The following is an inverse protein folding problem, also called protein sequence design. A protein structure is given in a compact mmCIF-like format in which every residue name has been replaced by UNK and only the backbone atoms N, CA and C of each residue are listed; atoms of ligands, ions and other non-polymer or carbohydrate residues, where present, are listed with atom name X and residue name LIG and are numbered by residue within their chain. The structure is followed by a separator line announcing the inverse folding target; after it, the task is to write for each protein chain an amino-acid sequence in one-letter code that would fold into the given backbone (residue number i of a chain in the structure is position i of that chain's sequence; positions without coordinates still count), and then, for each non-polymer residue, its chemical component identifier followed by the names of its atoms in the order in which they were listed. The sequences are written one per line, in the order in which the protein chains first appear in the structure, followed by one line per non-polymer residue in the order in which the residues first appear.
data_IF_607557426110
#
_entry.id   IF_607557426110
#
_cell.length_a   1.000
_cell.length_b   1.000
_cell.length_c   1.000
_cell.angle_alpha   90.00
_cell.angle_beta   90.00
_cell.angle_gamma   90.00
#
_symmetry.space_group_name_H-M   'P 1'
#
loop_
_entity.id
_entity.type
_entity.pdbx_description
1 polymer ?
#
# COMPACT_ATOMS: atom_id res chain seq x y z
N UNK A 1 -97.42 1.18 -44.57
CA UNK A 1 -96.73 0.28 -44.85
C UNK A 1 -95.44 0.11 -44.85
N UNK A 2 -95.25 -1.20 -43.85
CA UNK A 2 -94.66 -1.39 -42.90
C UNK A 2 -93.45 -2.27 -44.01
N UNK A 3 -92.09 -1.74 -43.80
CA UNK A 3 -91.13 -2.93 -44.46
C UNK A 3 -90.48 -3.85 -43.30
N UNK A 4 -90.74 -5.30 -42.60
CA UNK A 4 -90.02 -5.88 -42.04
C UNK A 4 -88.50 -5.86 -42.49
N UNK A 5 -87.16 -5.52 -42.04
CA UNK A 5 -86.31 -6.09 -42.21
C UNK A 5 -85.72 -7.39 -41.43
N UNK A 6 -84.99 -8.54 -42.26
CA UNK A 6 -85.05 -9.74 -41.51
C UNK A 6 -83.53 -9.94 -41.14
N UNK A 7 -83.60 -10.54 -40.05
CA UNK A 7 -82.08 -10.41 -39.26
C UNK A 7 -80.78 -10.96 -39.54
N UNK A 8 -79.93 -10.44 -39.12
CA UNK A 8 -78.37 -11.40 -39.59
C UNK A 8 -78.51 -12.11 -38.22
N UNK A 9 -77.87 -13.27 -38.66
CA UNK A 9 -77.85 -14.46 -37.79
C UNK A 9 -77.44 -15.70 -38.34
N UNK A 10 -77.55 -16.03 -39.13
CA UNK A 10 -77.78 -17.60 -39.52
C UNK A 10 -76.53 -18.08 -40.33
N UNK A 11 -76.50 -16.82 -41.17
CA UNK A 11 -75.09 -17.61 -42.68
C UNK A 11 -73.58 -17.26 -41.40
N UNK A 12 -73.35 -16.47 -40.45
CA UNK A 12 -72.08 -16.67 -39.72
C UNK A 12 -71.73 -18.18 -39.10
N UNK A 13 -72.72 -18.78 -38.62
CA UNK A 13 -72.52 -19.19 -37.47
C UNK A 13 -72.28 -20.80 -38.68
N UNK A 14 -72.74 -20.93 -40.25
CA UNK A 14 -72.90 -21.75 -40.82
C UNK A 14 -71.02 -22.41 -41.12
N UNK A 15 -70.73 -20.68 -41.38
CA UNK A 15 -69.37 -20.45 -41.78
C UNK A 15 -68.55 -21.08 -40.89
N UNK A 16 -68.68 -20.29 -39.66
CA UNK A 16 -67.82 -20.97 -38.61
C UNK A 16 -67.80 -22.32 -37.99
N UNK A 17 -68.72 -23.22 -38.63
CA UNK A 17 -68.91 -24.56 -38.02
C UNK A 17 -68.37 -25.46 -39.07
N UNK A 18 -68.17 -24.74 -40.53
CA UNK A 18 -67.57 -25.88 -41.67
C UNK A 18 -66.01 -25.58 -41.21
N UNK A 19 -65.77 -24.01 -41.00
CA UNK A 19 -64.26 -23.75 -40.91
C UNK A 19 -63.75 -24.85 -39.25
N UNK A 20 -64.71 -25.15 -38.28
CA UNK A 20 -64.19 -25.73 -37.75
C UNK A 20 -64.17 -27.42 -38.05
N UNK A 21 -64.96 -28.26 -38.61
CA UNK A 21 -65.15 -29.22 -39.30
C UNK A 21 -63.93 -29.56 -40.12
N UNK A 22 -63.56 -28.44 -41.10
CA UNK A 22 -62.59 -29.18 -41.57
C UNK A 22 -61.01 -28.52 -41.11
N UNK A 23 -60.90 -28.00 -39.90
CA UNK A 23 -59.55 -27.88 -39.18
C UNK A 23 -59.10 -28.39 -38.84
N UNK A 24 -59.14 -30.02 -38.60
CA UNK A 24 -58.57 -31.10 -38.39
C UNK A 24 -57.80 -31.79 -39.66
N UNK A 25 -58.70 -31.83 -41.04
CA UNK A 25 -58.35 -31.77 -42.05
C UNK A 25 -57.18 -30.74 -42.75
N UNK A 26 -56.95 -29.59 -42.54
CA UNK A 26 -56.28 -29.05 -42.79
C UNK A 26 -55.22 -28.98 -42.20
N UNK A 27 -55.34 -29.35 -40.76
CA UNK A 27 -54.15 -29.53 -40.12
C UNK A 27 -53.13 -30.67 -40.23
N UNK A 28 -53.95 -31.62 -40.80
CA UNK A 28 -53.38 -32.67 -41.63
C UNK A 28 -52.41 -32.66 -43.18
N UNK A 29 -53.29 -31.89 -43.58
CA UNK A 29 -52.81 -31.18 -45.28
C UNK A 29 -51.68 -30.38 -45.10
N UNK A 30 -51.43 -29.51 -44.21
CA UNK A 30 -50.17 -28.35 -43.86
C UNK A 30 -50.11 -28.11 -42.46
N UNK A 31 -48.89 -29.73 -42.32
CA UNK A 31 -48.26 -29.66 -41.19
C UNK A 31 -47.39 -28.42 -40.43
N UNK A 32 -48.19 -27.35 -39.81
CA UNK A 32 -47.40 -26.61 -39.28
C UNK A 32 -45.91 -27.08 -38.82
N UNK A 33 -44.49 -26.63 -39.21
CA UNK A 33 -43.27 -26.89 -39.12
C UNK A 33 -42.82 -26.65 -37.24
N UNK A 34 -43.21 -27.66 -36.76
CA UNK A 34 -42.62 -27.74 -35.00
C UNK A 34 -41.64 -26.77 -35.18
N UNK A 35 -41.92 -25.43 -34.65
CA UNK A 35 -41.43 -24.21 -33.96
C UNK A 35 -40.26 -25.41 -32.57
N UNK A 36 -39.17 -25.78 -33.04
CA UNK A 36 -38.80 -26.39 -31.66
C UNK A 36 -37.42 -25.22 -30.92
N UNK A 37 -38.79 -25.21 -29.68
CA UNK A 37 -38.12 -24.41 -28.54
C UNK A 37 -36.68 -24.18 -28.56
N UNK A 38 -36.09 -22.86 -28.59
CA UNK A 38 -34.47 -23.24 -28.39
C UNK A 38 -33.94 -23.16 -26.69
N UNK A 39 -33.15 -24.31 -26.88
CA UNK A 39 -32.80 -25.21 -25.77
C UNK A 39 -31.45 -24.33 -25.38
N UNK A 40 -31.93 -22.82 -25.13
CA UNK A 40 -31.40 -21.89 -24.60
C UNK A 40 -30.64 -21.97 -23.02
N UNK A 41 -31.46 -22.31 -22.32
CA UNK A 41 -31.26 -22.43 -20.95
C UNK A 41 -30.55 -22.97 -20.44
N UNK A 42 -29.57 -23.83 -20.57
CA UNK A 42 -28.55 -24.72 -19.97
C UNK A 42 -27.32 -23.88 -20.19
N UNK A 43 -27.45 -23.48 -21.84
CA UNK A 43 -26.10 -22.92 -22.05
C UNK A 43 -25.78 -21.38 -21.78
N UNK A 44 -26.71 -20.58 -21.14
CA UNK A 44 -26.98 -19.67 -20.58
C UNK A 44 -26.62 -19.56 -18.96
N UNK A 45 -27.29 -20.61 -18.53
CA UNK A 45 -26.90 -21.04 -16.94
C UNK A 45 -25.17 -21.36 -16.83
N UNK A 46 -24.66 -21.93 -17.63
CA UNK A 46 -23.49 -22.60 -17.65
C UNK A 46 -22.23 -21.49 -18.03
N UNK A 47 -22.49 -20.80 -18.86
CA UNK A 47 -21.86 -19.12 -18.95
C UNK A 47 -22.25 -18.69 -17.70
N UNK A 48 -23.10 -17.99 -17.05
CA UNK A 48 -23.22 -17.62 -16.18
C UNK A 48 -22.44 -17.89 -14.60
N UNK A 49 -22.57 -19.49 -14.68
CA UNK A 49 -21.81 -19.90 -13.73
C UNK A 49 -20.30 -20.40 -13.34
N UNK A 50 -19.69 -20.42 -15.21
CA UNK A 50 -18.33 -19.65 -15.33
C UNK A 50 -18.02 -18.53 -15.11
N UNK A 51 -18.79 -17.48 -15.29
CA UNK A 51 -18.46 -15.96 -15.33
C UNK A 51 -18.22 -15.78 -13.71
N UNK A 52 -19.42 -15.95 -13.09
CA UNK A 52 -19.49 -16.33 -11.58
C UNK A 52 -17.75 -16.54 -10.86
N UNK A 53 -17.78 -18.01 -11.38
CA UNK A 53 -16.57 -18.83 -11.28
C UNK A 53 -15.14 -17.84 -10.98
N UNK A 54 -15.18 -16.99 -12.25
CA UNK A 54 -13.76 -16.21 -12.68
C UNK A 54 -13.90 -14.98 -12.00
N UNK A 55 -15.18 -14.41 -11.48
CA UNK A 55 -15.04 -13.09 -10.83
C UNK A 55 -15.27 -13.49 -9.48
N UNK A 56 -15.26 -14.78 -9.14
CA UNK A 56 -14.72 -15.53 -7.63
C UNK A 56 -13.43 -15.26 -7.77
N UNK A 57 -12.57 -16.44 -8.32
CA UNK A 57 -11.26 -16.27 -8.34
C UNK A 57 -10.49 -15.00 -8.66
N UNK A 58 -10.92 -14.16 -9.55
CA UNK A 58 -10.46 -12.90 -9.37
C UNK A 58 -10.39 -11.71 -8.15
N UNK A 59 -11.48 -12.12 -7.57
CA UNK A 59 -11.48 -11.62 -6.33
C UNK A 59 -10.78 -12.01 -5.24
N UNK A 60 -10.90 -13.68 -5.26
CA UNK A 60 -9.94 -13.93 -4.45
C UNK A 60 -8.32 -14.35 -4.35
N UNK A 61 -8.28 -14.00 -5.42
CA UNK A 61 -6.15 -14.06 -6.21
C UNK A 61 -5.90 -12.29 -6.23
N UNK A 62 -6.97 -11.59 -5.96
CA UNK A 62 -6.45 -10.26 -6.11
C UNK A 62 -5.28 -9.69 -6.50
N UNK A 63 -5.66 -10.25 -7.85
CA UNK A 63 -4.48 -9.58 -9.07
C UNK A 63 -4.05 -8.15 -8.94
N UNK A 64 -2.61 -7.93 -9.04
CA UNK A 64 -2.41 -6.72 -9.18
C UNK A 64 -2.83 -6.11 -11.00
N UNK A 65 -3.50 -5.14 -11.05
CA UNK A 65 -3.76 -4.00 -12.25
C UNK A 65 -3.05 -3.16 -12.46
N UNK A 66 -2.23 -2.40 -11.80
CA UNK A 66 -0.98 -1.25 -11.72
C UNK A 66 -0.55 -1.29 -10.76
N UNK A 67 1.14 -1.18 -11.27
CA UNK A 67 2.28 -1.08 -11.15
C UNK A 67 3.12 -0.16 -10.94
N UNK A 68 3.84 0.76 -10.00
CA UNK A 68 4.58 2.14 -9.91
C UNK A 68 5.90 1.86 -9.13
N UNK A 69 6.90 2.27 -9.47
CA UNK A 69 7.94 2.22 -8.57
C UNK A 69 8.45 3.70 -8.42
N UNK A 70 8.99 3.95 -7.31
CA UNK A 70 9.57 5.13 -6.69
C UNK A 70 11.30 4.70 -5.86
N UNK A 71 12.05 5.85 -6.38
CA UNK A 71 13.41 5.67 -5.98
C UNK A 71 13.87 7.57 -5.67
N UNK A 72 14.74 7.10 -4.58
CA UNK A 72 15.46 8.44 -4.45
C UNK A 72 16.40 7.94 -4.11
N UNK A 73 17.79 9.19 -4.85
CA UNK A 73 19.04 8.71 -4.62
C UNK A 73 19.65 9.01 -3.15
N UNK A 74 20.96 8.86 -2.84
CA UNK A 74 21.60 9.28 -1.58
C UNK A 74 21.61 11.05 -1.70
N UNK A 75 21.08 11.79 -0.48
CA UNK A 75 20.44 12.97 -0.12
C UNK A 75 19.44 13.46 -0.82
N UNK A 76 19.07 12.87 -1.62
CA UNK A 76 17.23 12.98 -2.37
C UNK A 76 16.57 12.69 -1.60
N UNK A 77 15.46 13.34 -1.39
CA UNK A 77 13.63 13.27 -1.18
C UNK A 77 12.73 13.22 -2.42
N UNK A 78 11.51 12.83 -1.81
CA UNK A 78 10.90 13.33 -2.95
C UNK A 78 9.29 13.10 -2.30
N UNK A 79 8.48 14.33 -2.72
CA UNK A 79 6.75 13.71 -2.24
C UNK A 79 5.84 13.41 -3.38
N UNK A 80 5.58 12.55 -3.41
CA UNK A 80 4.64 11.53 -4.26
C UNK A 80 3.28 11.65 -3.62
N UNK A 81 2.15 12.09 -4.64
CA UNK A 81 0.40 11.31 -4.64
C UNK A 81 0.28 10.52 -5.41
N UNK A 82 -0.47 9.57 -4.58
CA UNK A 82 -0.72 8.73 -5.00
C UNK A 82 -2.35 8.69 -5.79
N UNK A 83 -2.33 7.76 -6.62
CA UNK A 83 -4.13 7.71 -7.50
C UNK A 83 -4.97 7.90 -6.48
N UNK A 84 -5.08 7.39 -5.71
CA UNK A 84 -6.04 7.38 -4.10
C UNK A 84 -6.08 8.67 -3.33
N UNK A 85 -5.04 9.38 -3.59
CA UNK A 85 -5.48 10.30 -2.59
C UNK A 85 -3.88 10.60 -1.65
N UNK A 86 -3.97 9.26 -1.50
CA UNK A 86 -2.57 9.21 -0.14
C UNK A 86 -1.38 9.89 -0.89
N UNK A 87 -0.40 10.52 0.26
CA UNK A 87 0.81 11.14 0.23
C UNK A 87 1.63 10.61 0.33
N UNK A 88 3.13 10.26 -0.10
CA UNK A 88 4.33 9.59 0.55
C UNK A 88 5.46 10.23 0.23
N UNK A 89 5.98 10.66 1.33
CA UNK A 89 7.30 11.44 1.38
C UNK A 89 8.46 10.46 1.30
N UNK A 90 9.67 10.03 0.67
CA UNK A 90 10.30 9.51 0.68
C UNK A 90 11.90 10.25 0.83
N UNK A 91 11.98 9.32 2.26
CA UNK A 91 13.37 10.20 2.38
C UNK A 91 14.63 9.79 1.39
N UNK A 92 15.88 9.66 1.56
CA UNK A 92 17.35 9.49 1.22
C UNK A 92 17.36 8.12 0.83
N UNK A 93 17.78 7.77 -0.51
CA UNK A 93 18.11 6.07 -0.71
C UNK A 93 17.53 5.68 -0.36
N UNK A 94 15.75 5.56 -1.39
CA UNK A 94 14.63 4.98 -0.58
C UNK A 94 13.82 4.06 -2.26
N UNK A 95 13.78 2.88 -2.24
CA UNK A 95 13.43 2.36 -3.11
C UNK A 95 12.12 1.27 -2.78
N UNK A 96 10.60 1.93 -3.47
CA UNK A 96 9.05 1.34 -3.19
C UNK A 96 8.64 1.10 -4.34
N UNK A 97 7.87 0.15 -4.11
CA UNK A 97 6.93 -0.35 -5.33
C UNK A 97 5.49 0.20 -4.87
N UNK A 98 4.65 0.87 -5.79
CA UNK A 98 2.95 0.38 -5.59
C UNK A 98 2.76 -0.33 -6.09
N UNK A 99 1.83 -1.23 -5.84
CA UNK A 99 0.82 -2.08 -6.51
C UNK A 99 -0.23 -1.80 -6.23
N UNK A 100 -1.63 -1.59 -7.04
CA UNK A 100 -2.93 -1.34 -7.11
C UNK A 100 -4.11 -2.70 -7.22
N UNK A 101 -4.57 -3.33 -6.26
CA UNK A 101 -5.10 -4.44 -6.74
C UNK A 101 -6.92 -3.95 -6.24
N UNK A 102 -8.06 -4.76 -6.48
CA UNK A 102 -9.65 -4.55 -6.68
C UNK A 102 -9.50 -4.73 -4.97
N UNK A 103 -8.98 -5.08 -4.19
CA UNK A 103 -9.40 -5.40 -2.68
C UNK A 103 -8.43 -4.74 -1.69
N UNK A 104 -7.18 -4.34 -2.89
CA UNK A 104 -6.12 -3.98 -1.68
C UNK A 104 -5.43 -2.94 -1.96
N UNK A 105 -4.20 -2.28 -0.96
CA UNK A 105 -3.50 -1.02 -1.65
C UNK A 105 -2.47 -1.47 -0.98
N UNK A 106 -1.28 -1.74 -1.75
CA UNK A 106 0.10 -2.87 -1.15
C UNK A 106 1.71 -1.93 -1.70
N UNK A 107 1.99 -1.73 -0.63
CA UNK A 107 3.39 -1.10 -0.90
C UNK A 107 4.27 -2.08 -1.07
N UNK A 108 5.63 -2.15 -1.55
CA UNK A 108 6.69 -2.77 -1.01
C UNK A 108 7.65 -2.06 -0.69
N UNK A 109 8.48 -1.93 0.34
CA UNK A 109 9.23 -1.08 1.13
C UNK A 109 10.66 -1.96 0.55
N UNK A 110 11.56 -1.89 -0.27
CA UNK A 110 12.53 -2.47 -0.32
C UNK A 110 14.12 -2.32 0.53
N UNK A 111 14.46 -1.08 0.76
CA UNK A 111 14.77 0.05 1.03
C UNK A 111 14.49 1.43 1.71
N UNK A 112 14.77 1.82 2.68
CA UNK A 112 15.29 3.04 2.72
C UNK A 112 14.06 3.47 3.65
N UNK A 113 13.65 4.65 3.74
CA UNK A 113 12.54 5.06 4.46
C UNK A 113 11.27 6.42 3.80
N UNK A 114 10.33 5.80 4.45
CA UNK A 114 8.98 6.56 3.86
C UNK A 114 8.06 6.55 4.52
N UNK A 115 7.53 8.12 4.94
CA UNK A 115 6.47 8.63 5.46
C UNK A 115 5.34 8.31 4.69
N UNK A 116 3.94 7.53 5.05
CA UNK A 116 2.99 7.50 4.83
C UNK A 116 1.93 8.52 5.04
N UNK A 117 1.37 9.01 4.37
CA UNK A 117 -0.13 9.87 4.84
C UNK A 117 -1.40 8.95 3.72
N UNK A 118 -1.78 8.16 4.86
CA UNK A 118 -2.88 7.41 3.62
C UNK A 118 -3.91 8.19 4.08
N UNK A 119 -4.94 7.94 2.64
CA UNK A 119 -6.14 8.08 2.80
C UNK A 119 -6.65 7.18 3.00
N UNK A 120 -8.30 7.34 3.87
CA UNK A 120 -9.12 6.86 4.61
C UNK A 120 -9.78 5.65 3.49
N UNK A 121 -10.22 4.63 3.68
CA UNK A 121 -10.82 3.63 2.86
C UNK A 121 -10.72 2.23 3.62
N UNK A 122 -11.99 2.08 4.28
CA UNK A 122 -12.30 0.88 4.84
C UNK A 122 -12.01 -0.15 3.97
N UNK A 123 -12.78 -0.18 2.82
CA UNK A 123 -13.07 -1.52 1.93
C UNK A 123 -11.62 -1.60 1.53
N UNK A 124 -11.08 -0.80 1.31
CA UNK A 124 -9.11 -1.33 1.03
C UNK A 124 -8.69 -1.18 1.48
N UNK A 125 -7.77 -1.44 2.25
CA UNK A 125 -6.85 -1.50 3.26
C UNK A 125 -5.64 -1.25 2.70
N UNK A 126 -4.29 -0.50 3.06
CA UNK A 126 -3.10 0.16 2.75
C UNK A 126 -2.21 -1.00 3.78
N UNK A 127 -1.36 -1.72 2.78
CA UNK A 127 -0.74 -2.71 3.03
C UNK A 127 0.91 -2.16 3.30
N UNK A 128 1.81 -1.93 4.21
CA UNK A 128 2.88 -2.04 3.44
C UNK A 128 4.24 -3.41 4.26
N UNK A 129 4.80 -3.49 3.21
CA UNK A 129 5.58 -4.72 3.31
C UNK A 129 6.79 -4.36 3.20
N UNK A 130 7.70 -4.41 4.57
CA UNK A 130 8.78 -4.09 4.47
C UNK A 130 9.70 -5.16 5.39
N UNK A 131 10.34 -6.05 4.42
CA UNK A 131 11.51 -7.38 4.98
C UNK A 131 10.22 -8.39 5.45
N UNK A 132 10.59 -8.73 7.03
CA UNK A 132 9.68 -9.78 7.04
C UNK A 132 8.15 -8.79 7.91
N UNK A 133 8.28 -7.87 7.70
CA UNK A 133 7.45 -6.65 8.49
C UNK A 133 5.84 -6.75 7.42
N UNK A 134 4.69 -7.47 7.88
CA UNK A 134 3.61 -6.48 6.90
C UNK A 134 2.80 -5.50 7.83
N UNK A 135 2.65 -4.30 7.35
CA UNK A 135 1.97 -3.04 8.38
C UNK A 135 1.20 -2.65 7.38
N UNK A 136 -0.36 -2.97 8.18
CA UNK A 136 -1.72 -2.78 7.69
C UNK A 136 -2.58 -1.92 8.59
N UNK A 137 -2.83 -0.54 7.64
CA UNK A 137 -3.42 0.46 8.24
C UNK A 137 -5.15 0.69 7.20
N UNK A 138 -5.80 1.78 8.02
CA UNK A 138 -7.37 1.92 7.49
C UNK A 138 -6.74 3.74 6.52
N UNK A 139 -6.39 4.31 7.43
CA UNK A 139 -6.49 6.25 7.21
C UNK A 139 -5.29 6.10 7.89
N UNK A 140 -4.30 6.93 8.37
CA UNK A 140 -3.08 7.00 9.46
C UNK A 140 -1.75 7.82 8.95
N UNK A 141 -1.60 8.07 9.61
CA UNK A 141 0.67 8.54 9.31
C UNK A 141 1.24 8.40 9.98
N UNK A 142 1.82 7.95 9.26
CA UNK A 142 2.95 6.57 9.90
C UNK A 142 4.21 6.68 8.90
N UNK A 143 5.10 6.43 9.66
CA UNK A 143 6.69 6.13 9.01
C UNK A 143 7.29 4.90 8.67
N UNK A 144 7.62 4.22 8.08
CA UNK A 144 8.41 3.16 7.81
C UNK A 144 9.97 3.05 7.55
N UNK A 145 10.67 2.71 8.14
CA UNK A 145 12.42 3.33 8.61
C UNK A 145 12.86 1.28 8.12
N UNK A 146 13.04 0.62 6.82
CA UNK A 146 13.83 -0.53 6.54
C UNK A 146 15.07 -0.37 6.68
N UNK A 147 16.44 -0.83 7.17
CA UNK A 147 17.48 -0.77 7.08
C UNK A 147 17.83 -2.58 7.44
N UNK A 148 18.71 -2.83 6.63
CA UNK A 148 19.55 -3.77 6.68
C UNK A 148 19.14 -5.31 7.62
N UNK A 149 19.31 -4.51 9.27
CA UNK A 149 18.88 -5.30 9.86
C UNK A 149 17.83 -5.66 11.31
N UNK A 150 16.82 -4.44 10.50
CA UNK A 150 16.18 -4.04 10.95
C UNK A 150 14.83 -3.37 10.39
N UNK A 151 13.69 -3.50 10.98
CA UNK A 151 12.46 -2.38 10.44
C UNK A 151 11.81 -1.62 11.50
N UNK A 152 12.04 -0.03 11.42
CA UNK A 152 11.60 0.84 13.09
C UNK A 152 9.94 1.45 12.07
N UNK A 153 8.80 1.16 12.70
CA UNK A 153 7.57 1.77 12.22
C UNK A 153 6.97 2.81 13.29
N UNK A 154 6.75 4.24 12.73
CA UNK A 154 6.79 5.31 13.94
C UNK A 154 4.93 5.60 14.07
N UNK A 155 4.64 5.82 14.38
CA UNK A 155 3.01 6.57 14.38
C UNK A 155 3.07 7.60 14.31
N UNK A 156 2.25 8.91 13.79
CA UNK A 156 2.24 10.03 14.01
C UNK A 156 0.80 10.52 14.31
N UNK A 157 0.11 9.56 13.52
CA UNK A 157 -1.60 9.94 13.86
C UNK A 157 -2.13 8.04 13.23
N UNK A 158 -3.33 8.18 14.47
CA UNK A 158 -4.57 6.98 13.64
C UNK A 158 -3.83 5.50 14.63
N UNK A 159 -4.07 4.28 13.79
CA UNK A 159 -3.52 3.47 14.53
C UNK A 159 -2.88 2.08 13.28
N UNK A 160 -2.13 1.20 13.71
CA UNK A 160 -1.29 0.55 12.68
C UNK A 160 -1.06 -1.13 13.18
N UNK A 161 -1.52 -1.97 12.73
CA UNK A 161 -0.97 -3.03 12.70
C UNK A 161 0.07 -3.56 11.92
N UNK A 162 1.38 -4.07 12.90
CA UNK A 162 2.45 -4.82 12.62
C UNK A 162 2.14 -6.03 12.58
N UNK A 163 2.63 -6.72 11.43
CA UNK A 163 2.66 -8.18 11.65
C UNK A 163 3.87 -8.70 11.35
N UNK A 164 4.77 -9.40 11.75
CA UNK A 164 6.20 -9.94 11.87
C UNK A 164 6.19 -11.42 11.24
N UNK A 165 6.63 -12.12 10.65
CA UNK A 165 6.80 -13.78 10.29
C UNK A 165 8.50 -13.69 11.17
N UNK A 166 8.00 -14.48 12.39
CA UNK A 166 9.41 -14.92 13.56
C UNK A 166 9.24 -16.00 12.85
N UNK A 167 10.32 -16.76 13.37
CA UNK A 167 10.89 -18.15 13.40
C UNK A 167 9.87 -18.89 13.67
N UNK A 168 9.33 -18.69 14.79
CA UNK A 168 8.72 -19.47 16.33
C UNK A 168 7.14 -18.74 15.58
N UNK A 169 6.63 -18.41 14.46
CA UNK A 169 5.41 -17.72 14.03
C UNK A 169 4.94 -16.93 14.05
N UNK A 170 4.19 -16.06 13.67
CA UNK A 170 3.41 -14.60 13.40
C UNK A 170 3.27 -14.00 14.92
N UNK A 171 4.00 -13.12 15.09
CA UNK A 171 3.70 -11.79 15.81
C UNK A 171 3.28 -10.74 15.73
N UNK A 172 2.21 -10.06 16.07
CA UNK A 172 1.54 -8.78 16.00
C UNK A 172 1.28 -7.73 17.19
N UNK A 173 1.54 -6.52 16.89
CA UNK A 173 1.73 -5.25 17.62
C UNK A 173 0.00 -4.28 16.93
N UNK A 174 -0.67 -3.94 17.57
CA UNK A 174 -1.31 -2.50 17.66
C UNK A 174 -0.79 -1.25 18.16
N UNK A 175 0.01 -0.53 17.18
CA UNK A 175 0.55 0.98 17.73
C UNK A 175 -0.51 2.13 17.82
N UNK A 176 -0.73 2.78 18.20
CA UNK A 176 -2.01 3.87 18.16
C UNK A 176 -0.48 5.34 17.76
N UNK A 177 -1.16 6.32 17.57
CA UNK A 177 -0.21 7.80 17.63
C UNK A 177 0.60 7.64 18.85
N UNK A 178 1.65 8.27 18.48
CA UNK A 178 3.03 8.81 19.31
C UNK A 178 3.62 7.54 19.61
N UNK A 179 3.26 6.31 19.13
CA UNK A 179 4.12 5.00 19.83
C UNK A 179 5.30 4.58 18.67
N UNK A 180 6.23 4.08 18.95
CA UNK A 180 7.47 3.29 17.37
C UNK A 180 7.34 2.03 17.94
N UNK A 181 7.80 0.80 17.53
CA UNK A 181 8.05 -0.12 17.12
C UNK A 181 9.56 -0.74 16.42
N UNK A 182 10.32 -1.62 16.93
CA UNK A 182 11.38 -1.80 16.33
C UNK A 182 11.51 -3.38 16.02
N UNK A 183 11.60 -3.52 14.75
CA UNK A 183 11.43 -5.55 14.11
C UNK A 183 12.76 -5.54 13.89
N UNK A 184 13.69 -7.11 14.44
CA UNK A 184 14.83 -7.56 13.49
C UNK A 184 14.93 -7.81 12.78
N UNK A 185 16.19 -8.67 12.14
CA UNK A 185 16.27 -9.04 10.84
C UNK A 185 15.52 -10.57 11.41
N UNK A 186 15.62 -11.03 12.18
CA UNK A 186 14.97 -12.56 12.70
C UNK A 186 13.27 -11.88 12.61
N UNK A 187 12.56 -11.34 12.85
CA UNK A 187 11.42 -10.89 12.62
C UNK A 187 10.75 -10.89 14.15
N UNK A 188 11.63 -10.83 15.13
CA UNK A 188 11.24 -10.24 16.55
C UNK A 188 10.78 -8.88 16.92
N UNK A 189 9.83 -9.12 16.96
CA UNK A 189 8.98 -7.42 17.47
C UNK A 189 9.56 -6.79 19.06
N UNK A 190 10.12 -5.64 18.87
CA UNK A 190 10.59 -5.48 20.38
C UNK A 190 9.21 -4.60 20.80
N UNK A 191 9.11 -4.44 22.37
CA UNK A 191 8.06 -3.93 23.00
C UNK A 191 7.63 -2.29 22.22
N UNK A 192 6.45 -2.32 21.94
CA UNK A 192 6.53 -0.49 21.35
C UNK A 192 6.42 0.39 22.36
N UNK A 193 6.98 1.46 22.29
CA UNK A 193 7.46 2.56 23.31
C UNK A 193 6.53 3.86 23.05
N UNK A 194 6.52 4.77 23.95
CA UNK A 194 6.33 6.19 23.13
C UNK A 194 7.49 6.86 22.61
N UNK A 195 7.29 8.09 21.76
CA UNK A 195 7.87 8.64 21.58
C UNK A 195 7.16 10.17 20.84
N UNK A 196 8.56 11.02 20.81
CA UNK A 196 8.38 12.27 20.13
C UNK A 196 8.03 12.36 18.86
N UNK A 197 7.02 12.27 17.77
CA UNK A 197 7.06 12.05 16.27
C UNK A 197 7.33 13.06 16.04
N UNK A 198 7.62 14.42 16.27
CA UNK A 198 8.19 15.81 15.81
C UNK A 198 9.75 15.58 15.65
N UNK A 199 10.22 14.75 16.79
CA UNK A 199 11.73 14.89 16.35
C UNK A 199 11.71 13.20 15.67
N UNK A 200 11.38 12.39 16.01
CA UNK A 200 11.66 11.15 14.86
C UNK A 200 11.03 10.96 13.33
N UNK A 201 10.32 12.60 13.17
CA UNK A 201 9.66 12.77 11.51
C UNK A 201 10.33 13.98 11.27
N UNK A 202 11.03 14.45 11.77
CA UNK A 202 11.77 15.95 11.21
C UNK A 202 12.40 15.73 10.43
N UNK A 203 13.26 14.96 9.96
CA UNK A 203 13.70 14.64 8.58
C UNK A 203 12.70 15.32 7.21
N UNK A 204 11.15 14.78 7.57
CA UNK A 204 10.10 15.41 5.82
C UNK A 204 10.60 16.84 5.87
N UNK A 205 10.88 17.93 7.03
CA UNK A 205 10.92 18.93 6.98
C UNK A 205 12.67 19.60 6.45
N UNK A 206 13.16 18.60 6.34
CA UNK A 206 14.91 18.63 6.32
C UNK A 206 15.63 19.12 7.51
N UNK A 207 15.40 17.94 8.29
CA UNK A 207 15.91 18.18 9.75
C UNK A 207 16.69 17.27 10.58
N UNK A 208 17.51 17.12 11.01
CA UNK A 208 17.86 16.22 11.89
C UNK A 208 17.92 16.62 13.67
N UNK A 209 16.95 15.75 14.25
CA UNK A 209 16.67 16.37 15.66
C UNK A 209 17.83 15.12 16.43
N UNK A 210 18.94 15.51 17.35
CA UNK A 210 19.37 14.39 18.30
C UNK A 210 19.29 15.50 19.78
N UNK A 211 18.77 14.48 20.94
CA UNK A 211 18.43 14.45 22.12
C UNK A 211 19.22 13.90 22.90
N UNK A 212 20.43 14.21 23.59
CA UNK A 212 21.39 13.25 24.24
C UNK A 212 21.79 11.88 23.61
N UNK A 213 21.79 12.33 22.14
CA UNK A 213 22.02 11.31 21.13
C UNK A 213 23.43 10.71 20.82
N UNK A 214 23.87 9.29 21.25
CA UNK A 214 24.97 8.97 20.82
C UNK A 214 26.03 9.24 19.44
N UNK A 215 27.19 9.72 19.64
CA UNK A 215 27.61 10.10 18.32
C UNK A 215 27.87 9.32 17.37
N UNK A 216 27.80 8.25 17.97
CA UNK A 216 28.01 6.53 17.16
C UNK A 216 26.42 6.46 15.83
N UNK A 217 25.43 6.70 16.91
CA UNK A 217 23.93 6.81 16.19
C UNK A 217 24.00 8.31 15.28
N UNK A 218 24.27 9.17 16.41
CA UNK A 218 24.49 10.78 15.45
C UNK A 218 25.41 10.07 13.61
N UNK A 219 26.20 9.76 13.86
CA UNK A 219 27.33 9.57 12.42
C UNK A 219 26.41 8.33 11.63
N UNK A 220 25.58 7.73 12.35
CA UNK A 220 24.64 6.41 11.29
C UNK A 220 24.09 7.11 10.59
N UNK A 221 23.27 8.16 11.15
CA UNK A 221 21.92 8.61 10.60
C UNK A 221 22.54 9.70 9.65
N UNK A 222 23.23 10.52 10.21
CA UNK A 222 24.25 11.58 8.80
C UNK A 222 24.55 10.74 7.91
N UNK A 223 25.17 9.81 8.38
CA UNK A 223 26.04 8.70 7.03
C UNK A 223 25.13 8.85 5.69
N UNK A 224 23.41 8.23 5.77
CA UNK A 224 22.70 8.34 5.38
C UNK A 224 22.38 9.03 4.18
N UNK A 225 23.07 9.99 4.20
CA UNK A 225 22.47 11.28 3.33
C UNK A 225 23.86 11.97 2.54
N UNK A 226 24.98 11.07 2.85
CA UNK A 226 26.36 11.25 2.20
C UNK A 226 27.10 10.13 1.48
N UNK A 227 27.40 10.47 0.82
CA UNK A 227 28.16 9.06 0.23
C UNK A 227 29.76 8.84 0.75
N UNK A 228 30.44 9.70 1.28
CA UNK A 228 31.78 9.27 1.31
C UNK A 228 31.33 9.07 2.91
N UNK A 229 32.26 7.85 3.76
CA UNK A 229 31.97 7.58 4.73
C UNK A 229 32.78 8.29 6.15
N UNK A 230 31.74 8.46 7.21
CA UNK A 230 32.36 9.05 8.51
C UNK A 230 33.11 7.81 9.37
N UNK A 231 34.01 7.82 9.82
CA UNK A 231 34.65 6.75 10.55
C UNK A 231 35.10 7.57 11.63
N UNK A 232 34.52 6.84 12.93
CA UNK A 232 35.17 6.95 14.12
C UNK A 232 36.73 6.21 14.53
N UNK A 233 37.43 7.03 15.58
CA UNK A 233 38.82 6.78 15.91
C UNK A 233 38.82 5.39 16.37
N UNK A 234 37.26 5.54 17.49
CA UNK A 234 37.42 4.83 18.41
C UNK A 234 36.28 4.48 19.19
N UNK A 235 36.01 3.51 19.33
CA UNK A 235 34.37 2.93 20.22
C UNK A 235 34.07 4.16 21.54
N UNK A 236 35.01 4.41 21.84
CA UNK A 236 34.66 5.53 23.34
C UNK A 236 34.21 6.91 22.68
N UNK A 237 34.41 7.68 21.74
CA UNK A 237 33.73 8.37 21.02
C UNK A 237 32.45 8.30 20.88
N UNK A 238 32.38 7.16 20.25
CA UNK A 238 30.83 6.69 20.20
C UNK A 238 30.02 7.19 21.14
N UNK A 239 30.14 6.57 22.05
CA UNK A 239 29.25 7.19 23.89
C UNK A 239 29.44 8.47 23.89
N UNK A 240 29.84 9.27 23.64
CA UNK A 240 29.80 10.82 23.68
C UNK A 240 28.42 11.22 23.18
N UNK A 241 27.51 12.08 24.00
CA UNK A 241 26.39 12.35 23.63
C UNK A 241 26.09 14.08 23.39
N UNK A 242 25.27 14.16 22.46
CA UNK A 242 24.98 15.65 22.02
C UNK A 242 23.54 16.03 22.06
N UNK A 243 23.20 17.40 21.68
CA UNK A 243 22.19 17.50 21.15
C UNK A 243 22.13 18.49 20.37
N UNK A 244 21.05 18.64 19.48
CA UNK A 244 20.80 19.99 18.10
C UNK A 244 20.16 19.49 17.34
N UNK A 245 19.52 20.44 16.57
CA UNK A 245 18.92 20.45 15.25
C UNK A 245 19.81 21.03 14.35
N UNK A 246 20.07 19.93 13.18
CA UNK A 246 20.79 20.13 11.80
C UNK A 246 19.51 19.95 11.02
N UNK A 247 20.54 21.16 9.52
CA UNK A 247 19.86 20.76 8.69
C UNK A 247 20.47 19.24 7.58
N UNK A 248 19.51 18.84 6.79
CA UNK A 248 19.89 17.33 6.30
C UNK A 248 20.84 18.18 5.16
N UNK A 249 20.33 18.93 4.42
CA UNK A 249 20.84 19.34 3.14
C UNK A 249 22.39 20.20 3.33
N UNK A 250 22.87 20.13 4.61
CA UNK A 250 24.15 20.30 4.74
C UNK A 250 24.97 19.79 6.31
N UNK A 251 25.17 18.38 5.56
CA UNK A 251 25.57 17.66 6.62
C UNK A 251 27.15 17.73 6.79
N UNK A 252 27.61 18.58 5.77
CA UNK A 252 29.38 18.84 5.86
C UNK A 252 29.10 20.06 7.27
N UNK A 253 28.74 20.70 7.27
CA UNK A 253 28.75 22.09 7.74
C UNK A 253 28.24 21.28 9.30
N UNK A 254 27.40 20.46 10.01
CA UNK A 254 26.94 19.83 10.65
C UNK A 254 28.45 19.26 11.46
N UNK A 255 29.01 18.32 10.21
CA UNK A 255 30.29 17.53 10.76
C UNK A 255 31.19 18.64 11.06
N UNK A 256 31.40 19.41 11.05
CA UNK A 256 32.56 21.01 11.09
C UNK A 256 32.23 21.57 12.31
N UNK A 257 30.81 21.58 12.89
CA UNK A 257 30.65 22.17 14.54
C UNK A 257 30.79 21.05 15.06
N UNK A 258 31.32 19.79 14.86
CA UNK A 258 31.55 18.85 16.07
C UNK A 258 32.19 19.05 16.77
N UNK A 259 33.59 19.37 16.45
CA UNK A 259 34.58 20.16 17.13
C UNK A 259 34.60 21.03 18.25
N UNK A 260 32.60 22.07 18.00
CA UNK A 260 32.59 22.95 18.87
C UNK A 260 32.10 22.33 20.17
N UNK A 261 30.86 21.64 19.57
CA UNK A 261 30.14 20.81 21.18
C UNK A 261 30.72 19.44 21.47
N UNK A 262 31.48 18.99 20.85
CA UNK A 262 32.62 17.91 21.57
C UNK A 262 33.62 17.86 21.38
N UNK A 263 34.75 17.09 22.29
CA UNK A 263 36.35 17.45 22.01
C UNK A 263 36.61 16.35 21.25
N UNK A 264 36.46 16.42 19.93
CA UNK A 264 36.33 16.09 18.83
C UNK A 264 37.54 16.66 17.41
N UNK A 265 38.15 16.10 16.82
CA UNK A 265 38.40 16.99 16.08
C UNK A 265 38.33 16.26 14.51
N UNK A 266 37.47 16.24 13.64
CA UNK A 266 37.36 16.18 12.24
C UNK A 266 38.24 16.52 11.22
N UNK A 267 38.70 14.98 10.59
CA UNK A 267 39.97 15.43 9.49
C UNK A 267 39.28 14.43 8.22
N UNK A 268 39.02 15.40 6.67
CA UNK A 268 38.78 14.91 5.85
C UNK A 268 40.37 13.89 5.43
N UNK A 269 40.00 12.90 5.15
CA UNK A 269 41.12 11.93 4.45
C UNK A 269 41.33 11.97 2.72
N UNK A 270 42.70 11.64 2.45
CA UNK A 270 42.66 11.56 0.95
C UNK A 270 41.81 11.13 -0.13
N UNK A 271 41.20 9.63 1.01
CA UNK A 271 40.12 9.24 -0.32
C UNK A 271 38.59 10.05 -0.14
N UNK A 272 38.26 11.27 0.55
CA UNK A 272 37.12 11.93 0.62
C UNK A 272 36.54 11.46 1.90
N UNK A 273 36.56 10.34 2.72
CA UNK A 273 36.37 9.80 3.83
C UNK A 273 36.71 11.10 4.98
N UNK A 274 35.53 10.69 6.34
CA UNK A 274 35.97 11.86 6.88
C UNK A 274 36.00 10.94 8.17
N UNK A 275 37.26 11.30 9.05
CA UNK A 275 37.83 10.94 9.97
C UNK A 275 37.19 11.65 11.25
N UNK A 276 36.90 10.87 12.48
CA UNK A 276 36.50 11.77 14.19
C UNK A 276 37.46 10.83 15.10
N UNK A 277 37.99 11.96 15.35
CA UNK A 277 38.67 12.08 16.39
C UNK A 277 39.32 12.60 18.02
N UNK A 278 39.95 11.73 18.57
CA UNK A 278 40.00 12.86 20.08
C UNK A 278 40.88 13.91 19.83
N UNK A 279 40.39 15.40 20.65
CA UNK A 279 40.42 16.64 20.27
C UNK A 279 42.46 16.75 20.97
#
# INVERSE_FOLDING_TARGET
MSQQNPPPGKEQHSAEDALAQHRDTLKELFPLPEIKKPRKKKTAANATLLLAMIAAGLLWLDPAYRSEQHATVIGQRADITLADGSKLTLNTDTQLEVSWHLRSRRVALRQGQALFSVAKAAYRPFTVAAGKADIRVVGTVFDVYRQQDHVTVTVEEGKVQVTSKAADGYMRAMLTANQQITMSADGALQPAHDINPANSLAWRDGKLVFEQTPLSQAIAEIQRYRREPIRLQSAALGKLRFSGVFAIDNTDKLLQLLPDILPVKVKQQKDGSLLVSEK
#
